data_IF_483365206709
#
_entry.id   IF_483365206709
#
_cell.length_a   1.000
_cell.length_b   1.000
_cell.length_c   1.000
_cell.angle_alpha   90.00
_cell.angle_beta   90.00
_cell.angle_gamma   90.00
#
_symmetry.space_group_name_H-M   'P 1'
#
loop_
_entity.id
_entity.type
_entity.pdbx_description
1 polymer ?
#
# COMPACT_ATOMS: atom_id res chain seq x y z
N UNK A 1 9.94 2.57 12.65
CA UNK A 1 10.15 3.54 14.35
C UNK A 1 8.87 5.02 13.71
N UNK A 2 7.84 5.04 14.74
CA UNK A 2 6.98 6.44 13.68
C UNK A 2 7.35 7.64 14.27
N UNK A 3 7.57 8.17 13.02
CA UNK A 3 7.59 9.55 13.55
C UNK A 3 6.98 10.74 14.05
N UNK A 4 7.11 11.90 15.39
CA UNK A 4 6.58 12.60 16.54
C UNK A 4 5.56 12.78 14.81
N UNK A 5 5.59 13.40 14.02
CA UNK A 5 4.53 13.53 13.34
C UNK A 5 3.60 12.56 12.55
N UNK A 6 3.90 11.47 12.78
CA UNK A 6 2.81 10.44 12.27
C UNK A 6 1.47 10.48 13.52
N UNK A 7 2.34 10.63 14.97
CA UNK A 7 1.41 10.40 15.94
C UNK A 7 0.40 11.76 16.32
N UNK A 8 0.84 12.34 15.64
CA UNK A 8 0.07 14.27 15.87
C UNK A 8 -0.95 14.10 14.94
N UNK A 9 -0.78 13.44 13.92
CA UNK A 9 -2.20 13.46 12.79
C UNK A 9 -2.63 12.37 13.21
N UNK A 10 -2.70 11.05 13.93
CA UNK A 10 -3.31 10.11 14.24
C UNK A 10 -4.50 10.67 15.46
N UNK A 11 -3.85 11.53 16.43
CA UNK A 11 -4.61 12.14 17.57
C UNK A 11 -5.85 13.43 16.68
N UNK A 12 -5.77 14.01 15.41
CA UNK A 12 -6.37 14.46 14.98
C UNK A 12 -7.34 13.99 13.91
N UNK A 13 -7.09 13.04 13.60
CA UNK A 13 -7.77 12.10 12.55
C UNK A 13 -8.67 10.94 13.95
N UNK A 14 -8.87 11.16 15.43
CA UNK A 14 -9.47 10.14 16.21
C UNK A 14 -10.43 11.57 16.83
N UNK A 15 -10.15 12.72 16.83
CA UNK A 15 -10.63 13.86 16.99
C UNK A 15 -12.64 13.86 16.46
N UNK A 16 -13.57 13.92 16.71
CA UNK A 16 -14.49 14.14 16.48
C UNK A 16 -15.31 15.32 15.81
N UNK A 17 -13.60 16.20 15.68
CA UNK A 17 -13.47 17.04 14.37
C UNK A 17 -13.36 17.22 13.31
N UNK A 18 -12.59 15.60 12.95
CA UNK A 18 -11.54 15.59 12.01
C UNK A 18 -12.32 15.95 10.55
N UNK A 19 -12.43 16.70 9.51
CA UNK A 19 -12.81 16.91 8.45
C UNK A 19 -12.08 15.91 7.47
N UNK A 20 -13.23 15.43 6.33
CA UNK A 20 -12.67 15.05 5.39
C UNK A 20 -11.46 14.76 4.83
N UNK A 21 -11.13 16.88 4.82
CA UNK A 21 -9.98 17.32 4.30
C UNK A 21 -8.92 16.73 5.31
N UNK A 22 -9.06 16.76 6.34
CA UNK A 22 -8.04 16.62 7.21
C UNK A 22 -7.44 15.24 6.95
N UNK A 23 -8.61 14.37 6.66
CA UNK A 23 -8.23 12.87 6.90
C UNK A 23 -7.62 12.11 5.50
N UNK A 24 -7.59 12.98 4.37
CA UNK A 24 -6.73 13.38 2.91
C UNK A 24 -5.38 13.65 3.30
N UNK A 25 -5.08 14.82 4.11
CA UNK A 25 -4.28 15.37 4.23
C UNK A 25 -3.40 14.29 4.94
N UNK A 26 -3.56 13.76 6.16
CA UNK A 26 -3.02 12.43 6.84
C UNK A 26 -2.67 11.31 5.99
N UNK A 27 -3.72 11.14 5.29
CA UNK A 27 -3.62 9.82 4.11
C UNK A 27 -1.95 10.33 3.82
N UNK A 28 -1.78 11.87 2.68
CA UNK A 28 -0.71 12.00 2.18
C UNK A 28 0.31 11.91 3.26
N UNK A 29 0.49 12.48 3.62
CA UNK A 29 1.60 12.55 5.11
C UNK A 29 2.26 10.28 5.20
N UNK A 30 1.17 9.58 5.47
CA UNK A 30 1.16 7.91 5.64
C UNK A 30 1.91 7.20 4.90
N UNK A 31 1.48 8.60 3.44
CA UNK A 31 1.78 7.62 2.12
C UNK A 31 3.73 8.15 2.10
N UNK A 32 3.65 9.14 2.19
CA UNK A 32 5.10 10.08 2.01
C UNK A 32 5.71 9.17 3.22
N UNK A 33 5.40 8.50 4.38
CA UNK A 33 6.76 7.76 5.08
C UNK A 33 6.43 6.39 4.77
N UNK A 34 5.50 6.19 3.94
CA UNK A 34 5.55 4.63 3.71
C UNK A 34 6.44 4.26 2.64
N UNK A 35 6.42 5.02 1.66
CA UNK A 35 7.89 5.56 0.20
C UNK A 35 8.87 5.83 0.66
N UNK A 36 8.98 6.16 1.85
CA UNK A 36 10.19 6.63 1.93
C UNK A 36 11.46 5.02 1.92
N UNK A 37 10.88 4.08 2.47
CA UNK A 37 11.97 2.89 2.09
C UNK A 37 11.88 1.67 1.61
N UNK A 38 10.15 1.86 0.92
CA UNK A 38 9.88 0.76 -0.10
C UNK A 38 9.79 1.02 -1.40
N UNK A 39 10.19 2.87 -1.81
CA UNK A 39 10.42 2.78 -3.14
C UNK A 39 11.82 2.18 -3.52
N UNK A 40 11.43 1.20 -4.63
CA UNK A 40 13.08 1.02 -4.97
C UNK A 40 13.78 2.13 -6.21
N UNK A 41 15.03 1.98 -5.55
CA UNK A 41 15.51 3.14 -6.43
C UNK A 41 17.02 2.86 -6.70
N UNK A 42 17.52 3.80 -7.86
CA UNK A 42 18.75 3.40 -8.36
C UNK A 42 19.29 4.60 -8.59
N UNK A 43 21.37 4.12 -8.49
CA UNK A 43 22.16 5.57 -8.90
C UNK A 43 22.23 6.15 -10.34
N UNK A 44 22.23 7.38 -10.17
CA UNK A 44 22.02 7.80 -11.59
C UNK A 44 23.01 8.76 -11.37
N UNK A 45 23.52 8.95 -12.72
CA UNK A 45 24.56 10.36 -13.02
C UNK A 45 23.26 11.57 -14.17
N UNK A 46 23.36 12.07 -13.40
CA UNK A 46 22.40 13.72 -14.39
C UNK A 46 23.17 14.58 -14.60
N UNK A 47 23.04 15.01 -15.65
CA UNK A 47 23.53 16.19 -16.00
C UNK A 47 22.84 17.89 -15.00
N UNK A 48 23.51 18.44 -13.87
CA UNK A 48 22.68 19.61 -13.53
C UNK A 48 23.47 21.04 -14.16
N UNK A 49 22.70 22.34 -14.20
CA UNK A 49 23.52 23.54 -14.47
C UNK A 49 24.29 23.77 -13.83
N UNK A 50 25.50 23.23 -12.69
CA UNK A 50 26.55 23.43 -12.59
C UNK A 50 27.76 21.77 -13.15
N UNK A 51 27.16 20.91 -13.51
CA UNK A 51 27.91 19.74 -14.39
C UNK A 51 26.92 18.73 -13.80
N UNK A 52 27.91 17.51 -14.07
CA UNK A 52 27.60 16.13 -13.76
C UNK A 52 27.38 15.59 -12.23
N UNK A 53 26.21 15.02 -11.69
CA UNK A 53 26.13 14.72 -10.31
C UNK A 53 25.80 13.01 -9.97
N UNK A 54 26.14 12.56 -9.51
CA UNK A 54 25.94 11.37 -8.53
C UNK A 54 24.58 11.52 -8.04
N UNK A 55 22.90 11.02 -8.26
CA UNK A 55 22.33 11.11 -7.65
C UNK A 55 21.26 9.75 -7.74
N UNK A 56 20.67 9.58 -6.19
CA UNK A 56 19.68 8.33 -6.25
C UNK A 56 18.18 8.84 -6.77
N UNK A 57 17.79 8.37 -8.17
CA UNK A 57 16.25 8.17 -8.84
C UNK A 57 15.41 6.97 -8.38
N UNK A 58 14.41 6.91 -8.45
CA UNK A 58 13.12 5.69 -8.35
C UNK A 58 13.79 5.05 -9.72
N UNK A 59 13.82 3.79 -9.53
CA UNK A 59 13.99 2.83 -10.30
C UNK A 59 13.43 2.43 -11.23
N UNK A 60 13.55 2.97 -12.81
CA UNK A 60 12.64 3.04 -13.75
C UNK A 60 11.78 1.63 -14.34
N UNK A 61 13.25 0.58 -14.11
CA UNK A 61 13.06 -0.82 -14.41
C UNK A 61 11.84 -1.61 -13.33
N UNK A 62 11.21 -1.46 -12.21
CA UNK A 62 11.25 -1.59 -11.29
C UNK A 62 9.36 -0.89 -10.79
N UNK A 63 8.34 -1.71 -11.80
CA UNK A 63 7.31 -0.62 -12.19
C UNK A 63 6.81 -0.61 -10.21
N UNK A 64 5.93 0.59 -10.21
CA UNK A 64 4.69 0.27 -8.99
C UNK A 64 3.64 0.19 -9.36
N UNK A 65 2.93 -0.37 -8.58
CA UNK A 65 1.67 -0.36 -9.02
C UNK A 65 0.52 -0.36 -7.73
N UNK A 66 -0.44 0.48 -7.44
CA UNK A 66 -1.09 1.02 -6.31
C UNK A 66 -2.32 -0.16 -6.40
N UNK A 67 -2.55 -0.92 -5.29
CA UNK A 67 -3.81 -1.93 -5.13
C UNK A 67 -5.01 -1.23 -4.43
N UNK A 68 -5.80 -0.33 -4.02
CA UNK A 68 -6.25 -0.23 -2.98
C UNK A 68 -7.23 -1.52 -2.86
N UNK A 69 -7.67 -1.58 -1.37
CA UNK A 69 -8.96 -2.15 -0.82
C UNK A 69 -9.92 -1.29 -0.64
N UNK A 70 -10.99 -1.59 -1.05
CA UNK A 70 -12.35 -0.95 -1.48
C UNK A 70 -12.93 -1.07 -0.16
N UNK A 71 -14.05 0.34 -0.01
CA UNK A 71 -13.87 1.10 -0.01
C UNK A 71 -13.11 2.61 0.32
N UNK A 72 -12.50 2.59 1.43
CA UNK A 72 -11.84 3.24 1.71
C UNK A 72 -10.49 3.52 1.58
N UNK A 73 -9.95 2.24 1.11
CA UNK A 73 -8.58 2.27 0.23
C UNK A 73 -8.47 3.29 -0.88
N UNK A 74 -10.18 3.79 -1.66
CA UNK A 74 -9.14 4.43 -2.81
C UNK A 74 -9.06 6.12 -2.63
N UNK A 75 -9.40 6.45 -1.50
CA UNK A 75 -9.19 7.92 -1.00
C UNK A 75 -7.80 7.70 -0.92
N UNK A 76 -7.24 7.06 -0.14
CA UNK A 76 -5.86 6.70 0.46
C UNK A 76 -5.18 6.60 -1.09
N UNK A 77 -5.38 5.78 -1.65
CA UNK A 77 -4.35 5.62 -3.11
C UNK A 77 -4.42 6.89 -4.12
N UNK A 78 -5.88 7.48 -4.14
CA UNK A 78 -5.70 8.98 -5.21
C UNK A 78 -4.26 10.24 -4.19
N UNK A 79 -4.32 10.15 -3.00
CA UNK A 79 -2.73 10.60 -2.22
C UNK A 79 -1.70 9.83 -2.30
N UNK A 80 -1.65 8.68 -2.77
CA UNK A 80 -0.54 8.25 -3.24
C UNK A 80 0.06 8.48 -4.64
N UNK A 81 -1.26 8.33 -5.30
CA UNK A 81 -0.50 8.38 -6.86
C UNK A 81 -0.43 10.40 -6.91
N UNK A 82 -0.88 11.19 -6.13
CA UNK A 82 -0.21 12.31 -6.42
C UNK A 82 0.99 12.99 -6.04
N UNK A 83 1.88 11.75 -5.40
CA UNK A 83 3.22 12.20 -4.87
C UNK A 83 4.23 11.56 -5.65
N UNK A 84 3.87 9.92 -5.94
CA UNK A 84 4.31 9.30 -7.12
C UNK A 84 4.27 10.00 -8.67
N UNK A 85 5.16 9.80 -9.51
CA UNK A 85 5.23 10.36 -10.69
C UNK A 85 4.60 9.18 -11.59
N UNK A 86 3.06 9.77 -12.40
CA UNK A 86 2.51 9.05 -13.07
C UNK A 86 2.99 7.93 -13.96
N UNK A 87 4.12 8.69 -14.18
CA UNK A 87 5.03 7.27 -15.31
C UNK A 87 5.66 6.68 -14.81
N UNK A 88 5.26 6.45 -13.38
CA UNK A 88 5.73 5.16 -12.64
C UNK A 88 5.10 3.59 -12.07
N UNK A 89 3.49 4.10 -12.40
CA UNK A 89 2.53 3.48 -11.89
C UNK A 89 2.53 2.73 -13.08
N UNK A 90 2.10 1.55 -12.72
CA UNK A 90 1.67 0.22 -13.73
C UNK A 90 0.33 0.33 -13.72
N UNK A 91 -0.42 0.60 -14.79
CA UNK A 91 -2.07 0.59 -14.95
C UNK A 91 -2.33 -0.12 -16.15
N UNK A 92 -3.11 -1.39 -15.62
CA UNK A 92 -3.91 -2.46 -16.07
C UNK A 92 -4.38 -2.20 -16.92
N UNK A 93 -4.50 -1.29 -18.43
CA UNK A 93 -5.75 -0.83 -18.88
C UNK A 93 -5.87 0.80 -18.82
N UNK A 94 -7.08 1.37 -18.75
CA UNK A 94 -7.33 2.96 -19.21
C UNK A 94 -7.64 3.45 -17.73
N UNK A 95 -7.16 2.76 -16.66
CA UNK A 95 -7.90 2.96 -15.32
C UNK A 95 -6.79 3.39 -13.87
N UNK A 96 -6.48 4.35 -13.28
CA UNK A 96 -5.11 4.53 -12.93
C UNK A 96 -4.91 4.17 -11.60
N UNK A 97 -6.11 2.84 -11.20
CA UNK A 97 -5.61 2.19 -9.83
C UNK A 97 -6.56 0.64 -10.34
N UNK A 98 -5.93 -0.24 -9.48
CA UNK A 98 -6.06 -1.61 -9.18
C UNK A 98 -6.64 -1.70 -8.54
N UNK A 99 -8.24 -2.78 -8.59
CA UNK A 99 -9.29 -1.90 -7.37
C UNK A 99 -8.99 -3.64 -7.26
N UNK A 100 -9.66 -3.85 -5.26
CA UNK A 100 -10.14 -5.12 -4.88
C UNK A 100 -11.02 -4.84 -4.16
N UNK A 101 -11.90 -5.18 -4.19
CA UNK A 101 -13.47 -5.24 -3.06
C UNK A 101 -13.28 -6.45 -2.76
N UNK A 102 -13.29 -6.66 -1.03
CA UNK A 102 -14.04 -7.65 -0.67
C UNK A 102 -14.87 -7.20 0.72
N UNK A 103 -15.58 -7.93 0.50
CA UNK A 103 -16.33 -7.53 1.71
C UNK A 103 -17.30 -8.47 2.79
N UNK A 104 -16.82 -8.02 3.93
CA UNK A 104 -16.52 -9.69 5.11
C UNK A 104 -18.29 -9.34 5.38
N UNK A 105 -19.16 -8.36 4.95
CA UNK A 105 -20.35 -8.26 6.00
C UNK A 105 -21.63 -8.50 5.52
N UNK A 106 -21.74 -8.46 4.37
CA UNK A 106 -22.82 -8.44 3.31
C UNK A 106 -23.41 -9.91 2.39
N UNK A 107 -22.20 -10.49 1.76
CA UNK A 107 -22.08 -11.51 1.00
C UNK A 107 -20.88 -12.74 1.85
N UNK A 108 -21.33 -13.01 3.04
CA UNK A 108 -20.46 -14.25 3.62
C UNK A 108 -21.24 -15.57 2.68
N UNK A 109 -20.45 -16.10 2.65
CA UNK A 109 -21.19 -17.50 2.16
C UNK A 109 -20.60 -18.51 3.94
N UNK A 110 -22.10 -18.24 3.98
CA UNK A 110 -22.38 -18.94 5.22
C UNK A 110 -21.92 -20.19 5.84
N UNK A 111 -21.51 -21.00 4.79
CA UNK A 111 -20.69 -22.04 5.34
C UNK A 111 -19.40 -21.52 5.79
N UNK A 112 -18.96 -21.13 5.15
CA UNK A 112 -17.07 -20.85 4.94
C UNK A 112 -16.68 -19.81 6.20
N UNK A 113 -17.25 -18.79 6.56
CA UNK A 113 -16.97 -17.37 7.05
C UNK A 113 -15.85 -16.59 6.17
N UNK A 114 -15.52 -17.07 5.22
CA UNK A 114 -14.42 -16.40 4.12
C UNK A 114 -14.74 -15.15 3.64
N UNK A 115 -13.50 -14.03 3.33
CA UNK A 115 -14.18 -12.98 2.86
C UNK A 115 -14.30 -13.59 1.04
N UNK A 116 -15.52 -12.66 0.49
CA UNK A 116 -16.03 -12.82 -0.58
C UNK A 116 -15.31 -11.96 -1.47
N UNK A 117 -14.92 -12.16 -2.75
CA UNK A 117 -14.10 -11.16 -3.55
C UNK A 117 -15.21 -10.65 -4.34
N UNK A 118 -15.60 -9.12 -4.38
CA UNK A 118 -16.39 -9.08 -5.08
C UNK A 118 -16.38 -8.23 -6.38
N UNK A 119 -15.27 -7.61 -6.38
CA UNK A 119 -14.34 -7.26 -7.91
C UNK A 119 -12.63 -7.62 -7.37
N UNK A 120 -12.37 -7.70 -8.75
CA UNK A 120 -11.05 -8.44 -9.12
C UNK A 120 -11.11 -7.69 -10.16
N UNK A 121 -10.19 -6.30 -10.00
CA UNK A 121 -9.59 -5.73 -11.21
C UNK A 121 -8.10 -6.04 -11.55
N UNK A 122 -7.27 -6.87 -10.96
CA UNK A 122 -5.45 -7.32 -11.00
C UNK A 122 -5.19 -7.72 -12.82
N UNK A 123 -4.41 -7.41 -12.92
CA UNK A 123 -3.81 -8.23 -14.47
C UNK A 123 -3.86 -9.38 -13.87
N UNK A 124 -4.01 -10.14 -15.47
CA UNK A 124 -3.90 -11.71 -15.75
C UNK A 124 -2.64 -11.56 -14.38
N UNK A 125 -1.35 -11.38 -15.05
CA UNK A 125 -0.29 -11.51 -14.54
C UNK A 125 0.98 -10.09 -14.33
N UNK A 126 1.43 -10.24 -13.10
CA UNK A 126 1.94 -9.10 -12.65
C UNK A 126 3.21 -8.68 -13.19
N UNK A 127 3.66 -8.05 -13.71
CA UNK A 127 5.19 -7.47 -14.36
C UNK A 127 6.01 -7.74 -13.40
N UNK A 128 7.23 -9.19 -13.88
CA UNK A 128 8.36 -9.09 -12.90
C UNK A 128 9.18 -8.01 -12.39
N UNK A 129 9.34 -7.92 -11.18
CA UNK A 129 9.98 -6.80 -10.43
C UNK A 129 9.17 -5.67 -10.08
N UNK A 130 7.77 -6.22 -9.97
CA UNK A 130 6.69 -5.02 -9.29
C UNK A 130 6.61 -4.88 -8.19
N UNK A 131 6.73 -4.16 -7.59
CA UNK A 131 6.39 -3.08 -6.15
C UNK A 131 4.98 -3.30 -6.25
N UNK A 132 4.35 -3.69 -5.21
CA UNK A 132 2.83 -3.51 -5.02
C UNK A 132 2.65 -2.80 -3.61
N UNK A 133 1.73 -1.74 -3.74
CA UNK A 133 1.14 -1.16 -2.93
C UNK A 133 -0.24 -0.95 -2.23
N UNK A 134 -0.42 -2.23 -1.53
CA UNK A 134 -1.63 -2.84 -1.06
C UNK A 134 -2.34 -1.93 0.12
N UNK A 135 -3.40 -1.05 0.29
CA UNK A 135 -3.79 0.01 0.45
C UNK A 135 -4.95 -0.44 1.15
N UNK A 136 -5.04 -0.34 2.33
CA UNK A 136 -6.27 -0.34 3.20
C UNK A 136 -5.98 0.81 4.83
N UNK A 137 -7.02 1.54 4.93
CA UNK A 137 -6.84 3.04 6.01
C UNK A 137 -6.70 1.99 7.05
N UNK A 138 -7.05 1.10 7.53
CA UNK A 138 -7.61 0.12 8.48
C UNK A 138 -7.07 -1.03 8.63
N UNK A 139 -6.72 -1.52 9.83
CA UNK A 139 -5.76 -2.80 9.21
C UNK A 139 -6.60 -3.56 11.27
N UNK A 140 -7.38 -4.15 11.15
CA UNK A 140 -8.56 -4.26 12.30
C UNK A 140 -7.90 -6.02 12.52
N UNK A 141 -8.44 -6.84 11.42
CA UNK A 141 -8.18 -8.38 12.00
C UNK A 141 -7.33 -8.87 11.14
N UNK A 142 -6.91 -8.23 9.77
CA UNK A 142 -5.78 -8.64 8.99
C UNK A 142 -7.06 -9.18 7.83
N UNK A 143 -7.94 -10.55 8.24
CA UNK A 143 -8.39 -10.94 7.00
C UNK A 143 -8.58 -10.71 5.53
N UNK A 144 -9.40 -9.39 5.63
CA UNK A 144 -8.95 -8.99 4.31
C UNK A 144 -7.93 -8.76 3.34
N UNK A 145 -6.98 -8.17 4.69
CA UNK A 145 -5.31 -7.88 3.59
C UNK A 145 -5.21 -9.45 3.56
N UNK A 146 -4.93 -10.38 3.79
CA UNK A 146 -4.48 -11.84 3.58
C UNK A 146 -5.19 -12.28 2.73
N UNK A 147 -6.15 -12.26 2.39
CA UNK A 147 -7.34 -12.19 1.23
C UNK A 147 -6.67 -11.51 0.29
N UNK A 148 -6.46 -10.55 0.31
CA UNK A 148 -5.99 -9.52 -0.99
C UNK A 148 -4.48 -10.06 -0.78
N UNK A 149 -3.34 -10.36 -0.51
CA UNK A 149 -2.30 -10.75 -0.73
C UNK A 149 -2.10 -12.10 -1.37
N UNK A 150 -3.02 -12.83 -1.06
CA UNK A 150 -3.03 -14.11 -2.31
C UNK A 150 -3.67 -14.18 -2.90
N UNK A 151 -4.71 -13.37 -3.28
CA UNK A 151 -4.50 -12.73 -4.46
C UNK A 151 -3.79 -12.73 -5.36
N UNK A 152 -3.23 -11.62 -5.16
CA UNK A 152 -2.14 -10.75 -5.44
C UNK A 152 -0.69 -12.27 -5.88
N UNK A 153 -0.30 -12.86 -5.28
CA UNK A 153 0.54 -13.84 -5.29
C UNK A 153 -0.46 -14.79 -6.67
N UNK A 154 -1.41 -15.22 -5.84
CA UNK A 154 -2.38 -15.96 -7.52
C UNK A 154 -2.03 -15.46 -8.81
N UNK A 155 -1.99 -14.19 -8.51
CA UNK A 155 -1.35 -13.69 -9.88
C UNK A 155 0.32 -13.81 -10.27
N UNK A 156 0.74 -14.33 -9.56
CA UNK A 156 2.01 -14.42 -10.39
C UNK A 156 3.20 -13.19 -9.88
N UNK A 157 2.62 -12.40 -8.43
CA UNK A 157 3.44 -11.16 -7.80
C UNK A 157 4.05 -12.22 -6.90
N UNK A 158 5.43 -11.57 -6.42
CA UNK A 158 6.54 -12.13 -5.70
C UNK A 158 5.82 -11.07 -4.02
N UNK A 159 5.59 -11.93 -3.07
CA UNK A 159 4.97 -11.70 -1.35
C UNK A 159 5.94 -10.69 -1.27
N UNK A 160 7.73 -10.72 -1.29
CA UNK A 160 8.61 -10.06 -1.12
C UNK A 160 8.43 -8.41 -1.86
N UNK A 161 7.32 -8.15 -2.57
CA UNK A 161 7.32 -7.16 -3.58
C UNK A 161 6.00 -6.27 -3.06
N UNK A 162 4.94 -6.83 -1.85
CA UNK A 162 3.94 -6.27 -1.39
C UNK A 162 4.24 -5.69 -0.35
N UNK A 163 4.18 -4.42 -0.52
CA UNK A 163 3.87 -3.36 0.60
C UNK A 163 2.55 -2.68 1.11
N UNK A 164 2.31 -3.56 2.62
CA UNK A 164 0.73 -3.19 3.07
C UNK A 164 0.78 -2.01 3.92
N UNK A 165 0.27 -0.96 3.43
CA UNK A 165 -0.14 0.37 3.49
C UNK A 165 -0.83 0.71 4.33
N UNK A 166 -1.30 0.97 5.61
CA UNK A 166 -1.88 1.03 6.61
C UNK A 166 -2.17 2.62 7.94
N UNK A 167 -3.07 2.95 7.72
CA UNK A 167 -3.32 4.68 8.43
C UNK A 167 -3.01 4.00 10.25
N UNK A 168 -3.98 2.99 10.30
CA UNK A 168 -4.57 2.30 11.57
C UNK A 168 -4.30 1.11 12.00
N UNK A 169 -4.10 0.32 12.55
CA UNK A 169 -3.59 -0.91 12.76
C UNK A 169 -4.07 -1.74 13.79
N UNK A 170 -4.28 -2.68 14.28
CA UNK A 170 -4.44 -3.38 15.51
C UNK A 170 -2.65 -4.54 15.69
N UNK A 171 -2.45 -4.52 17.10
CA UNK A 171 -1.53 -5.77 16.87
C UNK A 171 -2.13 -7.11 16.61
N UNK A 172 -3.10 -7.78 16.96
CA UNK A 172 -3.41 -8.87 16.11
C UNK A 172 -3.05 -8.83 14.80
N UNK A 173 -3.81 -8.13 13.99
CA UNK A 173 -3.71 -7.96 12.26
C UNK A 173 -2.32 -8.23 12.02
N UNK A 174 -1.27 -7.72 12.61
CA UNK A 174 0.43 -7.29 12.48
C UNK A 174 0.39 -8.96 12.09
N UNK A 175 0.25 -9.64 13.55
CA UNK A 175 0.83 -11.04 13.78
C UNK A 175 0.35 -12.45 12.87
N UNK A 176 -0.98 -11.44 12.66
CA UNK A 176 -1.46 -13.04 12.33
C UNK A 176 -1.01 -12.80 10.36
N UNK A 177 -0.69 -11.67 9.91
CA UNK A 177 -0.48 -11.32 8.88
C UNK A 177 1.05 -11.95 8.56
N UNK A 178 2.58 -11.59 9.75
CA UNK A 178 3.27 -12.24 9.50
C UNK A 178 3.39 -13.68 9.61
N UNK A 179 2.03 -14.26 10.58
CA UNK A 179 2.34 -15.97 10.33
C UNK A 179 1.78 -16.51 9.08
N UNK A 180 0.93 -15.42 8.55
CA UNK A 180 0.63 -16.04 7.38
C UNK A 180 1.81 -15.70 5.90
N UNK A 181 2.00 -14.78 6.30
CA UNK A 181 3.27 -14.28 4.97
C UNK A 181 4.88 -13.93 5.98
N UNK A 182 5.24 -15.31 5.67
CA UNK A 182 6.89 -14.76 6.73
C UNK A 182 7.86 -14.06 5.55
N UNK A 183 8.14 -13.05 5.59
CA UNK A 183 9.17 -12.61 4.49
C UNK A 183 10.76 -12.11 5.92
N UNK A 184 11.61 -12.06 5.36
CA UNK A 184 12.86 -12.06 5.46
C UNK A 184 12.80 -10.40 6.27
N UNK A 185 13.35 -10.15 7.75
CA UNK A 185 13.29 -8.92 8.28
C UNK A 185 13.67 -7.60 7.27
N UNK A 186 14.94 -8.37 6.38
CA UNK A 186 15.76 -7.58 5.65
C UNK A 186 15.23 -6.92 4.56
N UNK A 187 14.06 -8.05 3.90
CA UNK A 187 12.96 -7.38 2.50
C UNK A 187 13.03 -6.09 3.27
N UNK A 188 13.41 -4.52 2.27
CA UNK A 188 12.91 -3.64 1.84
C UNK A 188 11.29 -3.11 2.54
N UNK A 189 10.43 -4.35 1.69
CA UNK A 189 9.80 -4.45 0.94
C UNK A 189 8.94 -5.49 1.58
N UNK A 190 7.85 -5.70 2.08
CA UNK A 190 7.09 -5.77 3.44
C UNK A 190 7.24 -5.31 4.74
N UNK A 191 7.51 -3.70 4.93
CA UNK A 191 7.24 -2.79 5.87
C UNK A 191 6.09 -2.84 6.08
N UNK A 192 4.91 -3.58 6.70
CA UNK A 192 3.82 -2.09 7.68
C UNK A 192 3.93 -1.41 8.11
N UNK A 193 4.81 -0.32 7.69
CA UNK A 193 4.76 0.62 8.23
C UNK A 193 3.31 1.41 9.07
N UNK A 194 3.27 0.63 10.20
CA UNK A 194 2.00 1.03 10.96
C UNK A 194 2.11 2.31 12.26
N UNK A 195 1.25 3.00 11.89
CA UNK A 195 0.76 4.14 12.95
C UNK A 195 -0.32 3.43 13.32
N UNK A 196 0.58 2.21 14.80
CA UNK A 196 -0.14 1.73 15.51
C UNK A 196 -0.52 2.77 16.60
N UNK A 197 -1.56 2.48 17.41
CA UNK A 197 -1.85 3.41 18.74
C UNK A 197 -1.87 2.59 19.55
#
# INVERSE_FOLDING_TARGET
MQSENSRIWLVELRASRASLSTYLVACLFFAYEATRDCLPTAAREVQTPLGPAAVQSIDDAQPIMIVPILRAGLAFAEQVTSILPSARIFHPGKTHLVLIYINEGMSRNEETLLPAIYLNKLPAKFPGGCHIFLMDPMLATGGTMAAAINLIEDHGANIEQIAVISAITCPPAIENLRQLFPVPRDSRVCRCRLIMS
#
